data_IF_637844968345
#
_entry.id   IF_637844968345
#
_cell.length_a   1.000
_cell.length_b   1.000
_cell.length_c   1.000
_cell.angle_alpha   90.00
_cell.angle_beta   90.00
_cell.angle_gamma   90.00
#
_symmetry.space_group_name_H-M   'P 1'
#
loop_
_entity.id
_entity.type
_entity.pdbx_description
1 polymer ?
#
# COMPACT_ATOMS: atom_id res chain seq x y z
N UNK A 1 -29.71 17.79 -8.73
CA UNK A 1 -28.83 17.41 -7.60
C UNK A 1 -28.77 16.46 -7.06
N UNK A 2 -26.98 15.93 -7.93
CA UNK A 2 -26.73 14.58 -7.10
C UNK A 2 -26.42 14.59 -5.20
N UNK A 3 -26.97 13.77 -4.74
CA UNK A 3 -26.86 13.53 -3.03
C UNK A 3 -25.94 13.05 -2.31
N UNK A 4 -24.68 13.06 -3.32
CA UNK A 4 -23.57 12.68 -3.41
C UNK A 4 -22.05 14.48 -3.11
N UNK A 5 -21.62 14.17 -1.74
CA UNK A 5 -20.64 15.29 -2.24
C UNK A 5 -19.10 14.83 -2.42
N UNK A 6 -18.75 16.38 -2.72
CA UNK A 6 -17.15 15.75 -3.30
C UNK A 6 -16.17 14.91 -2.65
N UNK A 7 -15.08 14.33 -2.84
CA UNK A 7 -14.20 13.75 -2.35
C UNK A 7 -12.90 14.34 -2.42
N UNK A 8 -12.14 14.31 -1.76
CA UNK A 8 -10.58 14.52 -2.15
C UNK A 8 -9.58 13.47 -1.41
N UNK A 9 -8.31 12.77 -2.42
CA UNK A 9 -7.31 11.97 -1.56
C UNK A 9 -6.27 12.45 -2.07
N UNK A 10 -5.35 12.35 -1.23
CA UNK A 10 -4.10 12.88 -1.13
C UNK A 10 -2.91 11.49 -0.47
N UNK A 11 -1.98 11.44 -1.43
CA UNK A 11 -0.81 10.91 -1.16
C UNK A 11 0.21 11.69 -0.86
N UNK A 12 0.94 11.06 0.33
CA UNK A 12 2.21 11.59 0.46
C UNK A 12 3.65 11.25 -0.21
N UNK A 13 4.09 11.88 0.29
CA UNK A 13 5.91 11.44 -0.57
C UNK A 13 6.60 10.53 0.41
N UNK A 14 6.80 9.50 -0.35
CA UNK A 14 8.12 8.11 0.36
C UNK A 14 8.56 8.91 1.65
N UNK A 15 9.29 10.14 1.09
CA UNK A 15 10.46 10.50 2.65
C UNK A 15 9.19 11.54 3.65
N UNK A 16 8.36 11.68 3.21
CA UNK A 16 7.67 12.11 4.28
C UNK A 16 6.62 11.66 4.92
N UNK A 17 6.24 9.71 4.72
CA UNK A 17 5.38 8.77 5.53
C UNK A 17 6.95 8.57 6.03
N UNK A 18 7.78 7.86 5.58
CA UNK A 18 9.36 7.74 7.08
C UNK A 18 9.63 8.61 7.40
N UNK A 19 9.76 10.09 7.83
CA UNK A 19 10.15 10.78 8.58
C UNK A 19 8.72 11.29 9.47
N UNK A 20 7.62 10.74 9.18
CA UNK A 20 6.84 10.94 10.50
C UNK A 20 6.42 9.79 11.01
N UNK A 21 6.72 8.40 9.97
CA UNK A 21 5.78 7.65 10.29
C UNK A 21 5.42 6.80 11.67
N UNK A 22 6.22 7.43 13.24
CA UNK A 22 5.95 7.25 14.34
C UNK A 22 5.41 8.50 15.34
N UNK A 23 4.75 9.14 14.15
CA UNK A 23 4.00 10.49 14.89
C UNK A 23 2.85 9.69 14.90
N UNK A 24 1.65 10.69 15.90
CA UNK A 24 0.38 10.85 15.94
C UNK A 24 -0.27 10.84 14.83
N UNK A 25 -1.35 10.17 14.13
CA UNK A 25 -2.35 10.08 13.01
C UNK A 25 -2.94 11.92 12.78
N UNK A 26 -3.05 12.69 14.24
CA UNK A 26 -3.27 13.96 14.30
C UNK A 26 -2.91 15.20 14.14
N UNK A 27 -1.34 14.89 14.92
CA UNK A 27 -0.49 15.49 13.98
C UNK A 27 0.39 16.01 12.76
N UNK A 28 -0.05 14.20 11.98
CA UNK A 28 0.43 14.12 10.60
C UNK A 28 -0.69 14.54 9.32
N UNK A 29 -1.84 14.21 10.18
CA UNK A 29 -3.05 15.20 9.12
C UNK A 29 -3.20 16.92 9.37
N UNK A 30 -2.65 17.34 10.30
CA UNK A 30 -2.62 18.88 10.39
C UNK A 30 -1.56 19.37 9.59
N UNK A 31 -0.14 18.62 9.83
CA UNK A 31 0.84 19.09 8.38
C UNK A 31 0.42 18.64 6.93
N UNK A 32 -0.64 18.03 6.74
CA UNK A 32 -1.01 17.53 5.29
C UNK A 32 -2.13 18.67 4.91
N UNK A 33 -2.81 19.18 6.03
CA UNK A 33 -4.25 20.07 5.64
C UNK A 33 -3.03 21.38 5.35
N UNK A 34 -2.15 21.76 6.64
CA UNK A 34 -1.21 22.70 5.98
C UNK A 34 -0.89 23.24 4.49
N UNK A 35 -0.09 22.17 4.30
CA UNK A 35 0.31 21.81 2.41
C UNK A 35 -0.57 21.44 1.41
N UNK A 36 -1.71 21.22 2.04
CA UNK A 36 -3.47 20.95 1.22
C UNK A 36 -3.59 22.52 1.01
N UNK A 37 -3.18 23.85 1.62
CA UNK A 37 -4.18 24.84 1.41
C UNK A 37 -2.97 25.83 0.71
N UNK A 38 -1.82 25.35 1.06
CA UNK A 38 -0.80 25.87 -0.22
C UNK A 38 -0.70 25.03 -1.59
N UNK A 39 -1.06 24.37 -1.90
CA UNK A 39 -1.23 23.58 -3.31
C UNK A 39 -2.65 24.25 -3.88
N UNK A 40 -3.68 23.99 -3.50
CA UNK A 40 -5.21 24.10 -3.41
C UNK A 40 -5.68 25.37 -2.27
N UNK A 41 -5.76 26.51 -2.65
CA UNK A 41 -5.90 27.13 -1.85
C UNK A 41 -7.35 27.95 -1.93
N UNK A 42 -8.16 28.15 -0.65
CA UNK A 42 -9.72 28.46 -0.66
C UNK A 42 -10.85 27.28 -0.58
N UNK A 43 -10.26 25.91 -0.76
CA UNK A 43 -10.72 24.69 -0.34
C UNK A 43 -11.60 24.69 1.08
N UNK A 44 -13.12 24.39 1.18
CA UNK A 44 -13.95 24.85 2.20
C UNK A 44 -13.60 23.58 3.65
N UNK A 45 -13.67 23.71 4.87
CA UNK A 45 -13.69 22.48 5.81
C UNK A 45 -14.73 21.30 5.47
N UNK A 46 -13.97 20.26 5.15
CA UNK A 46 -14.51 19.14 5.59
C UNK A 46 -15.21 18.11 6.24
N UNK A 47 -16.22 18.08 5.94
CA UNK A 47 -17.75 17.68 6.94
C UNK A 47 -16.61 16.11 7.81
N UNK A 48 -15.54 15.28 7.00
CA UNK A 48 -14.92 14.32 7.50
C UNK A 48 -13.87 13.89 7.09
N UNK A 49 -13.00 13.44 7.26
CA UNK A 49 -11.28 13.09 7.54
C UNK A 49 -11.21 11.67 7.86
N UNK A 50 -10.37 10.88 7.08
CA UNK A 50 -9.81 9.68 7.19
C UNK A 50 -8.24 9.87 6.92
N UNK A 51 -7.42 9.73 7.81
CA UNK A 51 -5.98 9.25 8.06
C UNK A 51 -5.27 7.97 7.89
N UNK A 52 -4.90 7.58 6.42
CA UNK A 52 -4.65 6.51 6.64
C UNK A 52 -3.00 5.91 6.80
N UNK A 53 -2.70 5.61 7.93
CA UNK A 53 -0.82 4.98 7.50
C UNK A 53 -0.43 3.90 7.00
N UNK A 54 0.11 3.85 6.11
CA UNK A 54 0.27 3.00 5.22
C UNK A 54 2.26 2.56 5.54
N UNK A 55 2.59 1.57 7.04
CA UNK A 55 3.95 1.58 7.27
C UNK A 55 5.00 0.59 6.04
N UNK A 56 4.01 0.11 5.12
CA UNK A 56 4.52 -1.09 3.84
C UNK A 56 3.44 -0.79 3.27
N UNK A 57 3.81 0.65 2.44
CA UNK A 57 3.09 1.53 1.39
C UNK A 57 3.10 0.60 -0.11
N UNK A 58 4.93 0.33 -0.63
CA UNK A 58 4.56 0.06 -1.71
C UNK A 58 6.03 -1.32 -1.38
N UNK A 59 6.39 -2.14 -2.81
CA UNK A 59 8.21 -2.92 -2.57
C UNK A 59 8.83 -1.73 -3.64
N UNK A 60 9.64 -1.58 -3.16
CA UNK A 60 11.17 -1.40 -4.34
C UNK A 60 12.08 -2.19 -4.36
N UNK A 61 12.64 -2.89 -3.81
CA UNK A 61 12.57 -4.06 -4.50
C UNK A 61 11.94 -5.32 -3.83
N UNK A 62 11.54 -6.37 -5.06
CA UNK A 62 11.37 -7.57 -4.64
C UNK A 62 12.29 -8.42 -4.38
N UNK A 63 11.83 -9.43 -3.52
CA UNK A 63 12.69 -10.55 -2.76
C UNK A 63 13.70 -11.54 -4.18
N UNK A 64 14.78 -11.21 -3.98
CA UNK A 64 15.68 -11.55 -5.18
C UNK A 64 16.01 -13.29 -5.31
N UNK A 65 15.69 -13.61 -6.52
CA UNK A 65 15.97 -14.79 -6.77
C UNK A 65 14.58 -15.95 -6.41
N UNK A 66 13.27 -14.90 -5.67
CA UNK A 66 12.07 -15.74 -5.77
C UNK A 66 11.01 -15.18 -6.17
N UNK A 67 10.88 -15.65 -8.03
CA UNK A 67 9.90 -14.56 -8.86
C UNK A 67 8.72 -15.26 -8.47
N UNK A 68 7.71 -14.31 -8.00
CA UNK A 68 6.26 -14.41 -7.49
C UNK A 68 5.89 -15.67 -6.05
N UNK A 69 6.49 -16.32 -5.94
CA UNK A 69 6.68 -16.72 -4.70
C UNK A 69 8.14 -17.70 -3.87
N UNK A 70 7.84 -17.74 -2.98
CA UNK A 70 9.03 -18.03 -2.19
C UNK A 70 8.35 -19.71 -1.33
N UNK A 71 8.99 -21.27 -1.73
CA UNK A 71 8.54 -22.18 -0.71
C UNK A 71 9.49 -22.34 0.67
N UNK A 72 9.19 -22.29 1.37
CA UNK A 72 9.82 -22.60 2.75
C UNK A 72 9.61 -23.66 3.48
N UNK A 73 8.96 -24.54 3.08
CA UNK A 73 8.70 -26.28 2.88
C UNK A 73 7.91 -26.94 2.27
N UNK A 74 8.08 -28.22 1.93
CA UNK A 74 7.76 -28.71 1.00
C UNK A 74 6.70 -29.90 2.22
N UNK A 75 6.95 -30.59 2.99
CA UNK A 75 6.00 -31.42 3.96
C UNK A 75 5.98 -31.13 5.52
N UNK A 76 5.12 -30.33 5.99
CA UNK A 76 3.75 -29.92 5.21
C UNK A 76 4.38 -28.80 4.28
N UNK A 77 3.88 -28.26 3.31
CA UNK A 77 4.22 -27.59 2.13
C UNK A 77 3.69 -26.24 2.73
N UNK A 78 4.80 -24.82 2.78
CA UNK A 78 4.58 -23.81 3.49
C UNK A 78 5.07 -22.86 2.30
N UNK A 79 4.43 -21.81 1.57
CA UNK A 79 4.34 -20.93 0.52
C UNK A 79 4.15 -19.86 1.32
N UNK A 80 5.11 -18.51 1.13
CA UNK A 80 5.31 -17.31 0.91
C UNK A 80 4.41 -16.84 -0.55
N UNK A 81 3.76 -15.77 -0.70
CA UNK A 81 3.51 -14.70 -2.07
C UNK A 81 2.97 -13.32 -1.39
N UNK A 82 2.71 -12.66 -2.38
CA UNK A 82 2.50 -11.26 -2.14
C UNK A 82 3.33 -10.28 -3.48
N UNK A 83 2.92 -9.34 -3.41
CA UNK A 83 4.15 -8.76 -3.96
C UNK A 83 5.11 -8.24 -4.47
N UNK A 84 5.55 -8.24 -2.23
CA UNK A 84 6.78 -8.55 -2.43
C UNK A 84 7.91 -9.57 -2.72
N UNK A 85 6.97 -10.17 -3.89
CA UNK A 85 7.50 -11.19 -4.76
C UNK A 85 7.51 -11.17 -6.19
N UNK A 86 6.77 -9.92 -6.42
CA UNK A 86 6.81 -9.40 -8.21
C UNK A 86 6.54 -7.79 -7.68
N UNK A 87 5.95 -7.17 -7.81
CA UNK A 87 5.43 -5.92 -7.86
C UNK A 87 4.26 -5.07 -6.93
N UNK A 88 4.35 -3.86 -6.52
CA UNK A 88 3.36 -3.43 -6.04
C UNK A 88 2.17 -3.35 -6.86
N UNK A 89 1.69 -3.49 -7.88
CA UNK A 89 0.60 -2.93 -8.51
C UNK A 89 -0.34 -4.37 -8.54
N UNK A 90 -1.66 -4.23 -9.49
CA UNK A 90 -2.74 -5.22 -9.58
C UNK A 90 -2.08 -6.70 -9.88
N UNK A 91 -1.37 -6.40 -11.12
CA UNK A 91 -0.89 -7.36 -12.43
C UNK A 91 0.17 -8.21 -11.67
N UNK A 92 1.22 -7.19 -10.49
CA UNK A 92 2.40 -8.20 -9.88
C UNK A 92 1.48 -9.16 -8.59
N UNK A 93 0.42 -8.87 -8.57
CA UNK A 93 -0.57 -9.80 -7.25
C UNK A 93 -1.07 -10.74 -7.94
N UNK A 94 -1.85 -10.53 -9.08
CA UNK A 94 -1.79 -11.75 -9.87
C UNK A 94 -0.93 -12.57 -10.06
N UNK A 95 0.04 -12.11 -10.49
CA UNK A 95 1.48 -12.56 -11.02
C UNK A 95 2.19 -13.97 -9.85
N UNK A 96 2.12 -13.45 -8.92
CA UNK A 96 2.15 -13.98 -7.55
C UNK A 96 1.73 -15.05 -7.20
N UNK A 97 0.15 -14.70 -7.04
CA UNK A 97 -1.05 -15.44 -7.15
C UNK A 97 -0.93 -17.13 -7.96
N UNK A 98 -0.68 -16.44 -8.82
CA UNK A 98 -0.19 -17.88 -10.25
C UNK A 98 1.14 -18.71 -9.88
N UNK A 99 1.90 -17.52 -9.29
CA UNK A 99 3.26 -18.58 -9.13
C UNK A 99 2.92 -19.48 -7.69
N UNK A 100 2.09 -19.07 -6.83
CA UNK A 100 1.87 -19.87 -5.48
C UNK A 100 0.89 -20.78 -6.08
N UNK A 101 0.05 -20.98 -6.86
CA UNK A 101 -0.60 -22.01 -7.33
C UNK A 101 -0.09 -22.98 -8.24
N UNK A 102 1.05 -22.80 -8.94
CA UNK A 102 1.83 -23.85 -9.79
C UNK A 102 2.83 -24.41 -8.54
N UNK A 103 2.91 -23.62 -7.22
CA UNK A 103 3.71 -24.71 -6.45
C UNK A 103 2.73 -25.64 -5.69
N UNK A 104 1.64 -24.86 -5.28
CA UNK A 104 0.67 -25.93 -4.96
C UNK A 104 0.82 -26.81 -5.78
N UNK A 105 0.38 -27.13 -6.86
CA UNK A 105 -0.16 -28.12 -7.86
C UNK A 105 0.84 -29.66 -8.04
N UNK A 106 2.26 -29.41 -7.33
CA UNK A 106 2.84 -30.41 -6.91
C UNK A 106 2.87 -31.34 -6.28
N UNK A 107 2.19 -30.53 -4.78
CA UNK A 107 1.76 -31.36 -3.87
C UNK A 107 -0.06 -32.03 -3.69
N UNK A 108 -0.63 -31.27 -4.44
CA UNK A 108 -2.03 -32.31 -4.71
C UNK A 108 -1.78 -33.30 -5.13
#
# INVERSE_FOLDING_TARGET
SSTVGPSLVIHTTVPFGVKYLEHSIEDVQELIFQQLENILPGLPQPIATKCQKWRYSQVINAVANCPGQMTLHLKPLLVCGGDGFAQSNFDGCITSALCVLEALKNYV
#
